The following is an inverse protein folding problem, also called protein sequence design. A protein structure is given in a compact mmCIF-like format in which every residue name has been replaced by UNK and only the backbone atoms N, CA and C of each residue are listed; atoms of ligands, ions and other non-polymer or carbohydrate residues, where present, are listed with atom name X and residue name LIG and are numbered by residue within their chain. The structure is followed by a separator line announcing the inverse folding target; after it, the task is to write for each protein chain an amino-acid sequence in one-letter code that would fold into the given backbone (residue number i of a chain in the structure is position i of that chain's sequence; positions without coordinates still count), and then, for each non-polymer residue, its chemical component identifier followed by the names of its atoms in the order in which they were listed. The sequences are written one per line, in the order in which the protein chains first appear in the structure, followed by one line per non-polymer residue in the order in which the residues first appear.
data_IF_018298588176
#
_entry.id   IF_018298588176
#
_cell.length_a   1.000
_cell.length_b   1.000
_cell.length_c   1.000
_cell.angle_alpha   90.00
_cell.angle_beta   90.00
_cell.angle_gamma   90.00
#
_symmetry.space_group_name_H-M   'P 1'
#
loop_
_entity.id
_entity.type
_entity.pdbx_description
1 polymer ?
#
# COMPACT_ATOMS: atom_id res chain seq x y z
N UNK A 1 21.70 16.63 5.24
CA UNK A 1 20.24 16.46 5.21
C UNK A 1 20.28 15.23 5.77
N UNK A 2 19.81 15.05 7.13
CA UNK A 2 19.45 14.05 7.61
C UNK A 2 18.88 13.01 6.45
N UNK A 3 19.48 11.37 6.56
CA UNK A 3 19.57 10.51 5.67
C UNK A 3 17.58 10.15 6.49
N UNK A 4 16.72 9.50 4.99
CA UNK A 4 16.05 8.63 5.77
C UNK A 4 16.25 7.29 6.67
N UNK A 5 15.37 6.84 7.24
CA UNK A 5 15.89 5.78 7.86
C UNK A 5 16.56 4.28 7.65
N UNK A 6 17.51 3.64 7.34
CA UNK A 6 18.06 2.70 6.58
C UNK A 6 17.29 1.73 6.36
N UNK A 7 15.69 1.70 6.10
CA UNK A 7 14.99 0.96 5.95
C UNK A 7 14.37 1.33 4.25
N UNK A 8 14.70 2.60 3.98
CA UNK A 8 14.49 3.33 2.57
C UNK A 8 15.89 3.03 1.85
N UNK A 9 17.09 2.76 2.44
CA UNK A 9 18.31 2.46 1.81
C UNK A 9 18.68 1.77 1.17
N UNK A 10 18.03 0.16 1.53
CA UNK A 10 18.33 -0.74 0.99
C UNK A 10 17.14 -1.00 -0.35
N UNK A 11 16.24 -0.38 -0.80
CA UNK A 11 15.24 -0.29 -1.74
C UNK A 11 15.97 0.61 -2.74
N UNK A 12 16.76 2.00 -2.75
CA UNK A 12 17.73 2.45 -4.18
C UNK A 12 18.93 1.73 -4.07
N UNK A 13 19.46 1.05 -3.35
CA UNK A 13 21.22 0.21 -4.42
C UNK A 13 20.96 -0.19 -5.10
N UNK A 14 19.98 -0.61 -6.33
CA UNK A 14 19.97 -0.93 -7.64
C UNK A 14 18.77 -0.83 -8.02
N UNK A 15 17.89 0.51 -8.23
CA UNK A 15 16.76 0.59 -8.88
C UNK A 15 15.25 -0.22 -8.89
N UNK A 16 15.59 -1.60 -8.23
CA UNK A 16 14.59 -2.02 -7.71
C UNK A 16 14.30 -2.61 -6.58
N UNK A 17 13.07 -2.61 -6.32
CA UNK A 17 12.46 -2.82 -4.75
C UNK A 17 12.66 -3.90 -4.21
N UNK A 18 14.43 -4.62 -4.22
CA UNK A 18 14.94 -5.58 -3.82
C UNK A 18 14.32 -5.95 -2.28
N UNK A 19 14.25 -5.34 -1.07
CA UNK A 19 13.35 -5.73 -0.18
C UNK A 19 12.08 -5.79 -0.24
N UNK A 20 11.58 -5.63 -0.44
CA UNK A 20 9.66 -5.63 -1.39
C UNK A 20 9.69 -6.71 -1.94
N UNK A 21 10.30 -6.88 -3.38
CA UNK A 21 10.28 -8.10 -4.02
C UNK A 21 10.99 -9.56 -3.24
N UNK A 22 11.95 -8.98 -2.47
CA UNK A 22 11.76 -10.33 -0.95
C UNK A 22 10.95 -10.96 -0.35
N UNK A 23 10.17 -9.84 -0.23
CA UNK A 23 8.66 -10.17 0.79
C UNK A 23 8.10 -10.51 0.29
N UNK A 24 7.72 -10.36 -1.26
CA UNK A 24 6.82 -10.90 -2.04
C UNK A 24 6.97 -12.32 -2.59
N UNK A 25 8.46 -12.74 -2.63
CA UNK A 25 8.98 -13.98 -2.84
C UNK A 25 8.41 -15.07 -1.72
N UNK A 26 8.69 -14.40 -0.21
CA UNK A 26 8.38 -15.14 0.44
C UNK A 26 6.73 -15.11 0.98
N UNK A 27 6.35 -14.28 0.69
CA UNK A 27 4.84 -14.62 0.79
C UNK A 27 4.46 -15.23 -0.15
N UNK A 28 5.08 -15.39 -2.01
CA UNK A 28 4.31 -16.63 -2.30
C UNK A 28 4.82 -18.10 -1.81
N UNK A 29 5.59 -18.08 -1.27
CA UNK A 29 6.29 -19.65 -0.78
C UNK A 29 5.35 -20.10 0.51
N UNK A 30 4.94 -19.31 1.17
CA UNK A 30 3.94 -19.18 2.23
C UNK A 30 2.59 -19.10 1.46
N UNK A 31 2.10 -19.08 0.98
CA UNK A 31 0.93 -19.01 -0.15
C UNK A 31 0.98 -20.43 -0.90
N UNK A 32 1.96 -21.29 -1.17
CA UNK A 32 2.12 -22.11 -1.79
C UNK A 32 2.32 -23.62 -0.35
N UNK A 33 2.77 -23.43 0.27
CA UNK A 33 2.46 -24.03 1.57
C UNK A 33 1.26 -23.92 2.46
N UNK A 34 0.86 -23.16 2.31
CA UNK A 34 -0.46 -22.82 3.32
C UNK A 34 -1.80 -23.45 2.42
N UNK A 35 -1.40 -23.68 1.22
CA UNK A 35 -2.54 -23.57 0.30
C UNK A 35 -3.44 -22.42 0.14
N UNK A 36 -3.53 -21.50 0.15
CA UNK A 36 -3.52 -20.01 -0.02
C UNK A 36 -4.45 -19.82 -1.36
N UNK A 37 -5.79 -19.83 -1.67
CA UNK A 37 -6.15 -19.50 -2.83
C UNK A 37 -5.55 -18.47 -3.58
N UNK A 38 -6.18 -18.36 -4.98
CA UNK A 38 -5.29 -17.49 -5.53
C UNK A 38 -6.86 -15.89 -5.38
N UNK A 39 -6.24 -14.66 -5.72
CA UNK A 39 -6.89 -13.49 -5.34
C UNK A 39 -6.46 -12.32 -5.53
N UNK A 40 -6.49 -11.34 -4.58
CA UNK A 40 -6.09 -9.78 -5.37
C UNK A 40 -4.71 -9.69 -4.60
N UNK A 41 -4.05 -8.68 -4.94
CA UNK A 41 -3.09 -7.52 -3.75
C UNK A 41 -3.62 -6.05 -3.89
N UNK A 42 -3.84 -5.65 -3.13
CA UNK A 42 -3.95 -4.37 -2.81
C UNK A 42 -3.15 -3.23 -2.38
N UNK A 43 -3.44 -2.01 -2.40
CA UNK A 43 -2.06 -1.01 -2.00
C UNK A 43 -2.68 0.32 -2.10
N UNK A 44 -2.25 1.30 -1.03
CA UNK A 44 -2.74 2.47 -0.55
C UNK A 44 -1.49 2.90 -0.35
N UNK A 45 -1.37 4.33 -1.46
CA UNK A 45 -0.33 5.09 -1.90
C UNK A 45 0.26 4.27 -3.05
N UNK A 46 -0.05 3.78 -4.35
CA UNK A 46 0.20 3.17 -5.08
C UNK A 46 1.06 3.71 -6.47
N UNK A 47 0.52 5.38 -6.29
CA UNK A 47 1.47 5.99 -7.41
C UNK A 47 1.45 6.04 -8.90
N UNK A 48 2.97 5.50 -8.92
CA UNK A 48 2.97 5.00 -10.46
C UNK A 48 2.93 3.57 -10.69
N UNK A 49 2.51 2.59 -9.61
CA UNK A 49 2.51 1.57 -9.59
C UNK A 49 3.65 0.45 -9.77
N UNK A 50 5.03 0.94 -9.31
CA UNK A 50 5.96 0.13 -9.17
C UNK A 50 5.86 -0.80 -8.36
N UNK A 51 5.70 -0.66 -6.82
CA UNK A 51 5.13 -1.91 -6.14
C UNK A 51 4.49 -2.58 -6.08
N UNK A 52 3.21 -2.25 -6.89
CA UNK A 52 2.35 -3.38 -7.86
C UNK A 52 2.75 -4.26 -8.87
N UNK A 53 3.91 -3.87 -9.70
CA UNK A 53 4.27 -4.27 -10.17
C UNK A 53 5.45 -5.60 -10.07
N UNK A 54 5.77 -4.92 -9.32
CA UNK A 54 7.05 -5.86 -8.24
C UNK A 54 6.23 -7.02 -7.41
N UNK A 55 4.95 -7.18 -6.89
CA UNK A 55 4.15 -7.90 -6.18
C UNK A 55 3.70 -8.77 -7.42
N UNK A 56 2.71 -8.26 -8.47
CA UNK A 56 2.33 -9.49 -9.29
C UNK A 56 3.72 -10.16 -9.78
N UNK A 57 4.64 -9.88 -10.12
CA UNK A 57 5.42 -10.46 -10.74
C UNK A 57 6.26 -11.41 -9.87
N UNK A 58 6.08 -11.32 -8.97
CA UNK A 58 6.82 -12.38 -7.43
C UNK A 58 6.04 -13.32 -6.92
N UNK A 59 4.27 -12.34 -6.87
CA UNK A 59 3.40 -13.28 -6.64
C UNK A 59 2.48 -14.41 -7.57
N UNK A 60 3.38 -14.30 -9.04
CA UNK A 60 2.26 -14.86 -10.07
C UNK A 60 2.13 -16.23 -9.84
N UNK A 61 0.63 -16.66 -10.08
CA UNK A 61 -0.17 -17.55 -10.26
C UNK A 61 -1.24 -17.44 -9.13
N UNK A 62 -0.77 -16.55 -7.98
CA UNK A 62 -1.65 -16.31 -6.91
C UNK A 62 -2.17 -14.48 -6.90
N UNK A 63 -1.73 -13.87 -7.46
CA UNK A 63 -2.41 -12.62 -7.66
C UNK A 63 -3.23 -12.71 -9.29
N UNK A 64 -4.28 -12.73 -9.08
CA UNK A 64 -5.02 -12.45 -10.53
C UNK A 64 -5.62 -10.99 -10.82
N UNK A 65 -5.88 -10.42 -9.62
CA UNK A 65 -6.53 -8.53 -9.80
C UNK A 65 -5.22 -7.94 -8.95
N UNK A 66 -5.38 -6.47 -9.79
CA UNK A 66 -4.65 -5.47 -8.25
C UNK A 66 -5.55 -4.19 -8.58
N UNK A 67 -5.43 -3.75 -6.75
CA UNK A 67 -6.46 -3.13 -6.73
C UNK A 67 -5.34 -1.75 -5.94
N UNK A 68 -5.41 -0.51 -6.37
CA UNK A 68 -4.29 0.64 -5.88
C UNK A 68 -5.15 1.76 -5.54
N UNK A 69 -4.88 2.48 -4.86
CA UNK A 69 -5.70 3.37 -4.55
C UNK A 69 -4.47 4.41 -4.04
N UNK A 70 -5.08 5.91 -4.40
CA UNK A 70 -3.86 7.44 -4.60
C UNK A 70 -4.50 8.67 -4.83
N UNK A 71 -4.20 9.54 -4.45
CA UNK A 71 -4.85 10.76 -4.83
C UNK A 71 -4.50 10.96 -6.49
N UNK A 72 -3.00 10.50 -6.80
CA UNK A 72 -2.46 11.05 -8.18
C UNK A 72 -1.96 12.30 -7.39
N UNK A 73 -2.15 12.80 -7.14
CA UNK A 73 -1.84 14.33 -6.60
C UNK A 73 -0.56 14.16 -5.84
N UNK A 74 -0.40 13.73 -5.07
CA UNK A 74 0.78 13.30 -3.69
C UNK A 74 -0.39 13.76 -2.61
N UNK A 75 0.59 14.08 -1.30
CA UNK A 75 0.05 13.77 -0.04
C UNK A 75 -1.00 15.35 -0.14
N UNK A 76 -2.50 14.96 0.57
CA UNK A 76 -3.73 15.33 1.01
C UNK A 76 -2.96 16.90 1.84
N UNK A 77 -3.60 17.85 1.68
CA UNK A 77 -3.57 18.55 3.28
C UNK A 77 -3.26 18.21 4.82
N UNK A 78 -2.44 18.04 5.72
CA UNK A 78 -1.74 18.01 6.79
C UNK A 78 -3.14 18.10 7.40
N UNK A 79 -4.07 17.11 8.32
CA UNK A 79 -4.75 16.95 9.62
C UNK A 79 -4.25 17.57 10.52
N UNK A 80 -4.49 18.19 11.95
CA UNK A 80 -4.26 18.35 12.69
C UNK A 80 -3.04 16.98 13.87
N UNK A 81 -3.98 16.05 13.46
CA UNK A 81 -3.31 14.80 13.82
C UNK A 81 -1.84 14.43 13.10
N UNK A 82 -1.56 14.63 12.03
CA UNK A 82 -0.69 14.58 11.05
C UNK A 82 0.92 15.31 11.45
N UNK A 83 0.68 16.26 12.15
CA UNK A 83 1.06 17.75 12.66
C UNK A 83 2.48 16.48 13.14
N UNK A 84 3.21 16.75 12.84
CA UNK A 84 4.80 15.83 13.20
C UNK A 84 5.53 16.97 13.34
N UNK A 85 6.86 16.54 13.88
CA UNK A 85 8.28 17.12 14.48
C UNK A 85 8.44 18.28 12.94
N UNK A 86 8.91 19.57 13.53
CA UNK A 86 9.51 20.25 12.13
C UNK A 86 10.76 19.37 11.23
N UNK A 87 11.67 18.40 12.01
CA UNK A 87 12.50 17.78 11.64
C UNK A 87 11.93 16.77 10.78
N UNK A 88 10.99 16.26 10.83
CA UNK A 88 10.14 15.33 9.33
C UNK A 88 9.08 16.20 8.56
N UNK A 89 9.25 17.19 8.67
CA UNK A 89 8.28 18.14 7.86
C UNK A 89 8.82 18.16 6.04
N UNK A 90 10.13 18.30 6.45
CA UNK A 90 10.20 18.71 4.61
C UNK A 90 10.31 16.76 3.64
N UNK A 91 9.57 16.05 4.38
CA UNK A 91 8.95 14.88 3.57
C UNK A 91 7.38 14.46 3.67
N UNK A 92 6.55 14.91 4.56
CA UNK A 92 5.54 14.78 4.62
C UNK A 92 4.68 16.16 4.23
N UNK A 93 4.80 17.13 3.25
CA UNK A 93 3.96 18.53 3.05
C UNK A 93 2.98 18.25 1.91
N UNK A 94 1.69 18.64 1.74
CA UNK A 94 0.87 18.84 0.46
C UNK A 94 1.35 19.22 -0.72
N UNK A 95 1.14 17.96 -1.78
CA UNK A 95 1.91 17.73 -2.79
C UNK A 95 3.13 16.76 -2.94
N UNK A 96 4.01 16.48 -2.13
CA UNK A 96 4.83 15.63 -2.34
C UNK A 96 4.36 14.18 -2.54
N UNK A 97 4.94 13.22 -3.31
CA UNK A 97 5.14 11.81 -3.82
C UNK A 97 3.80 11.94 -5.06
N UNK A 98 3.76 13.04 -5.67
CA UNK A 98 2.99 13.13 -6.65
C UNK A 98 3.18 12.35 -7.72
N UNK A 99 2.05 11.70 -8.35
CA UNK A 99 2.36 10.45 -9.43
C UNK A 99 2.54 10.91 -10.53
N UNK A 100 2.62 10.74 -11.76
CA UNK A 100 2.26 10.83 -13.17
C UNK A 100 0.33 11.13 -13.61
N UNK A 101 -0.36 10.34 -12.79
CA UNK A 101 -1.62 9.83 -12.98
C UNK A 101 -2.01 8.62 -13.07
N UNK A 102 -3.62 8.43 -12.94
CA UNK A 102 -3.83 7.51 -12.78
C UNK A 102 -4.29 6.45 -14.14
N UNK A 103 -3.81 6.70 -15.25
CA UNK A 103 -4.07 6.68 -16.36
C UNK A 103 -2.50 5.89 -16.91
N UNK A 104 -1.21 6.86 -16.16
CA UNK A 104 0.18 6.40 -16.20
C UNK A 104 -0.04 5.34 -15.54
N UNK A 105 -0.22 4.85 -14.11
CA UNK A 105 -0.05 3.90 -13.54
C UNK A 105 -0.76 2.47 -14.47
N UNK A 106 -1.81 2.91 -14.63
CA UNK A 106 -2.71 1.61 -15.31
C UNK A 106 -1.81 1.38 -16.43
N UNK A 107 -1.91 2.28 -17.33
CA UNK A 107 -0.83 1.83 -18.52
C UNK A 107 0.76 0.92 -18.25
N UNK A 108 1.28 1.70 -17.01
CA UNK A 108 2.67 0.84 -16.62
C UNK A 108 2.32 -0.43 -16.34
N UNK A 109 1.48 -0.48 -15.19
CA UNK A 109 1.02 -1.79 -14.52
C UNK A 109 0.66 -2.89 -16.04
N UNK A 110 -0.02 -2.28 -16.92
CA UNK A 110 -0.45 -3.47 -17.84
C UNK A 110 0.89 -3.90 -18.81
N UNK A 111 1.78 -2.40 -19.35
CA UNK A 111 2.84 -3.10 -20.14
C UNK A 111 3.51 -3.92 -19.37
N UNK A 112 4.22 -4.00 -17.93
CA UNK A 112 4.99 -4.13 -17.30
C UNK A 112 4.53 -6.16 -17.01
N UNK A 113 3.27 -6.47 -16.64
CA UNK A 113 2.78 -7.39 -15.96
C UNK A 113 2.51 -8.13 -17.21
N UNK A 114 1.67 -7.51 -17.49
CA UNK A 114 0.70 -8.74 -18.59
C UNK A 114 -0.34 -8.96 -18.67
N UNK A 115 -0.97 -8.38 -17.13
CA UNK A 115 -2.51 -8.44 -16.58
C UNK A 115 -3.14 -7.75 -17.33
N UNK A 116 -4.87 -8.55 -17.63
CA UNK A 116 -5.55 -7.96 -18.14
C UNK A 116 -6.38 -6.29 -17.56
N UNK A 117 -6.73 -5.60 -18.30
CA UNK A 117 -7.28 -4.29 -17.98
C UNK A 117 -8.51 -4.15 -16.90
N UNK A 118 -9.47 -5.24 -17.16
CA UNK A 118 -10.31 -5.10 -16.42
C UNK A 118 -9.87 -5.84 -15.47
N UNK A 119 -8.70 -6.34 -14.58
CA UNK A 119 -8.13 -6.88 -13.48
C UNK A 119 -7.71 -5.75 -12.49
N UNK A 120 -7.17 -4.53 -13.36
CA UNK A 120 -6.68 -3.27 -12.49
C UNK A 120 -7.49 -2.42 -12.00
N UNK A 121 -7.70 -2.21 -11.02
CA UNK A 121 -8.80 -1.93 -9.99
C UNK A 121 -8.32 -0.37 -9.93
N UNK A 122 -8.00 0.81 -10.31
CA UNK A 122 -7.30 1.56 -9.69
C UNK A 122 -8.46 2.85 -9.15
N UNK A 123 -8.69 3.31 -7.84
CA UNK A 123 -9.34 4.16 -7.09
C UNK A 123 -8.56 5.82 -6.97
N UNK A 124 -9.23 6.74 -7.90
CA UNK A 124 -8.53 8.01 -7.59
C UNK A 124 -8.76 8.92 -6.58
N UNK A 125 -8.33 9.52 -5.96
CA UNK A 125 -8.96 10.54 -4.62
C UNK A 125 -8.47 10.30 -3.34
N UNK A 126 -9.13 11.00 -2.22
CA UNK A 126 -8.69 10.61 -1.29
C UNK A 126 -9.41 9.20 -0.49
N UNK A 127 -9.03 8.80 0.46
CA UNK A 127 -9.26 7.47 0.91
C UNK A 127 -10.61 7.58 1.81
N UNK A 128 -10.93 8.77 2.40
CA UNK A 128 -12.25 9.07 3.12
C UNK A 128 -13.13 8.86 2.15
N UNK A 129 -13.26 9.12 0.67
CA UNK A 129 -13.92 9.67 -0.77
C UNK A 129 -14.19 8.24 -1.46
N UNK A 130 -12.81 7.57 -1.61
CA UNK A 130 -12.96 6.57 -2.58
C UNK A 130 -13.59 4.69 -2.00
N UNK A 131 -12.96 4.62 -0.89
CA UNK A 131 -12.95 3.40 0.22
C UNK A 131 -14.13 3.58 0.56
N UNK A 132 -15.34 4.28 0.76
CA UNK A 132 -16.72 3.86 0.73
C UNK A 132 -17.22 3.66 -0.39
N UNK A 133 -16.55 3.71 -1.79
CA UNK A 133 -17.39 3.36 -3.29
C UNK A 133 -16.95 2.06 -3.47
N UNK A 134 -15.92 1.31 -2.33
CA UNK A 134 -15.71 -0.02 -3.09
C UNK A 134 -16.39 -0.98 -2.95
N UNK A 135 -17.01 -2.02 -3.56
CA UNK A 135 -17.92 -3.01 -3.87
C UNK A 135 -17.10 -4.08 -3.03
N UNK A 136 -17.45 -4.28 -1.59
CA UNK A 136 -17.18 -5.40 -1.02
C UNK A 136 -17.19 -6.78 -1.75
N UNK A 137 -18.52 -7.00 -2.05
CA UNK A 137 -18.94 -7.96 -2.95
C UNK A 137 -18.36 -8.68 -4.16
N UNK A 138 -17.90 -7.40 -4.93
CA UNK A 138 -17.19 -7.93 -6.15
C UNK A 138 -15.39 -8.46 -5.41
N UNK A 139 -15.16 -7.61 -4.20
CA UNK A 139 -13.85 -7.83 -3.55
C UNK A 139 -13.85 -9.71 -3.07
N UNK A 140 -15.21 -9.88 -2.30
CA UNK A 140 -15.08 -10.90 -2.00
C UNK A 140 -15.22 -12.25 -3.76
N UNK A 141 -15.47 -12.09 -4.17
CA UNK A 141 -16.49 -12.53 -5.61
C UNK A 141 -14.69 -12.44 -6.53
N UNK A 142 -13.58 -11.74 -6.19
CA UNK A 142 -12.20 -11.86 -6.82
C UNK A 142 -11.55 -12.42 -5.88
N UNK A 143 -11.52 -13.36 -4.68
CA UNK A 143 -10.67 -14.56 -4.10
C UNK A 143 -10.38 -13.70 -2.84
N UNK A 144 -9.15 -14.06 -2.46
CA UNK A 144 -8.66 -14.09 -1.25
C UNK A 144 -7.43 -12.85 -1.31
N UNK A 145 -7.50 -12.12 -0.49
CA UNK A 145 -7.01 -10.98 -0.02
C UNK A 145 -5.32 -11.41 0.11
N UNK A 146 -4.30 -11.46 -0.50
CA UNK A 146 -3.04 -12.31 -0.69
C UNK A 146 -1.81 -11.66 0.14
N UNK A 147 -2.05 -10.10 -0.64
CA UNK A 147 -1.17 -9.12 -0.08
C UNK A 147 -1.69 -7.83 0.15
N UNK A 148 -1.97 -6.97 1.34
CA UNK A 148 -2.53 -5.90 1.46
C UNK A 148 -0.70 -4.79 1.94
N UNK A 149 -0.54 -3.48 1.08
CA UNK A 149 0.27 -2.79 1.20
C UNK A 149 -0.54 -1.32 1.75
N UNK A 150 0.41 -1.44 2.97
CA UNK A 150 0.14 0.23 3.38
C UNK A 150 0.92 0.91 3.47
N UNK A 151 1.10 1.88 2.33
CA UNK A 151 1.90 3.17 1.83
C UNK A 151 1.33 4.65 1.70
N UNK A 152 0.72 4.84 2.55
CA UNK A 152 0.74 6.40 2.90
C UNK A 152 1.07 7.26 3.87
N UNK A 153 2.03 7.34 4.57
CA UNK A 153 2.53 7.98 4.95
C UNK A 153 1.91 8.89 6.24
N UNK A 154 0.58 9.19 6.04
CA UNK A 154 -0.17 10.43 7.11
C UNK A 154 -0.71 9.07 7.81
N UNK A 155 -0.91 9.71 9.60
CA UNK A 155 -1.86 8.80 10.48
C UNK A 155 -3.19 8.98 9.92
N UNK A 156 -3.79 10.27 9.42
CA UNK A 156 -5.27 10.35 9.07
C UNK A 156 -5.66 9.41 8.17
N UNK A 157 -4.92 9.33 7.11
CA UNK A 157 -4.89 8.44 5.87
C UNK A 157 -5.01 6.77 6.17
N UNK A 158 -3.78 6.56 7.13
CA UNK A 158 -3.74 5.15 7.82
C UNK A 158 -5.12 4.85 8.76
N UNK A 159 -5.45 5.58 8.88
CA UNK A 159 -6.76 5.64 9.91
C UNK A 159 -7.67 5.11 8.99
N UNK A 160 -8.24 5.70 8.24
CA UNK A 160 -9.06 5.41 6.87
C UNK A 160 -8.96 4.12 6.06
N UNK A 161 -7.47 3.31 6.38
CA UNK A 161 -7.07 2.57 5.51
C UNK A 161 -7.55 1.53 6.28
N UNK A 162 -7.37 1.30 7.60
CA UNK A 162 -7.34 0.49 8.78
C UNK A 162 -8.65 -0.13 9.02
N UNK A 163 -9.51 1.03 9.11
CA UNK A 163 -10.76 1.10 9.11
C UNK A 163 -11.88 -0.01 8.16
N UNK A 164 -11.15 0.72 6.51
CA UNK A 164 -11.46 -0.49 5.64
C UNK A 164 -11.36 -1.73 5.43
N UNK A 165 -10.13 -2.19 6.48
CA UNK A 165 -9.43 -3.00 5.85
C UNK A 165 -10.32 -4.25 6.85
N UNK A 166 -10.55 -3.52 8.38
CA UNK A 166 -11.70 -4.81 9.55
C UNK A 166 -11.85 -6.05 8.72
N UNK A 167 -13.02 -5.74 7.77
CA UNK A 167 -14.21 -6.59 7.17
C UNK A 167 -12.95 -7.51 6.37
N UNK A 168 -12.06 -7.06 5.87
CA UNK A 168 -11.34 -7.72 4.08
C UNK A 168 -10.07 -8.43 5.02
N UNK A 169 -9.41 -8.20 5.99
CA UNK A 169 -8.37 -8.82 6.47
C UNK A 169 -9.07 -10.94 6.23
N UNK A 170 -8.40 -11.57 6.36
CA UNK A 170 -8.53 -13.21 6.79
C UNK A 170 -6.89 -13.57 7.04
N UNK A 171 -7.15 -14.69 8.03
CA UNK A 171 -6.18 -15.37 8.45
C UNK A 171 -5.60 -16.15 7.00
N UNK A 172 -3.94 -15.41 6.51
CA UNK A 172 -3.30 -15.70 6.03
C UNK A 172 -2.98 -14.47 5.02
N UNK A 173 -3.58 -13.79 5.23
CA UNK A 173 -3.27 -12.33 4.39
C UNK A 173 -2.09 -11.67 5.22
N UNK A 174 -1.42 -11.37 4.11
CA UNK A 174 0.00 -10.19 4.21
C UNK A 174 0.01 -8.93 4.31
N UNK A 175 -0.15 -8.04 5.72
CA UNK A 175 -0.47 -6.99 5.98
C UNK A 175 1.16 -6.43 5.81
N UNK A 176 1.71 -5.76 4.87
CA UNK A 176 2.80 -4.76 5.07
C UNK A 176 2.20 -3.33 4.56
N UNK A 177 3.47 -2.79 5.74
CA UNK A 177 2.93 -1.18 6.17
C UNK A 177 4.31 -0.64 6.19
N UNK A 178 4.93 0.08 4.86
CA UNK A 178 6.07 0.78 4.69
C UNK A 178 6.91 1.75 6.16
N UNK A 179 5.76 2.74 6.47
CA UNK A 179 5.96 3.78 7.51
C UNK A 179 5.98 3.38 8.65
N UNK A 180 5.95 2.41 8.45
CA UNK A 180 5.99 1.45 10.15
C UNK A 180 6.68 1.75 11.45
N UNK A 181 8.59 2.29 10.57
CA UNK A 181 9.28 2.84 11.54
C UNK A 181 10.16 4.22 11.77
N UNK A 182 8.95 4.99 10.65
CA UNK A 182 9.17 6.59 10.42
C UNK A 182 9.32 7.26 11.78
N UNK A 183 9.57 8.22 11.50
CA UNK A 183 9.49 8.68 12.92
C UNK A 183 10.26 8.38 13.97
N UNK A 184 11.38 7.71 13.67
CA UNK A 184 12.02 7.24 14.53
C UNK A 184 10.78 5.66 15.46
N UNK A 185 10.53 5.27 14.77
CA UNK A 185 9.46 4.17 15.34
C UNK A 185 8.63 4.79 16.52
N UNK A 186 8.06 6.16 16.58
CA UNK A 186 7.64 6.77 17.42
C UNK A 186 5.98 5.93 17.60
N UNK A 187 5.77 5.61 18.69
CA UNK A 187 4.01 4.92 18.75
C UNK A 187 2.91 5.84 18.69
N UNK A 188 3.47 6.79 18.95
CA UNK A 188 2.19 7.80 19.00
C UNK A 188 2.08 8.61 17.94
N UNK A 189 3.14 8.27 16.66
CA UNK A 189 3.08 9.17 14.96
C UNK A 189 2.49 8.41 13.74
N UNK A 190 2.21 8.75 13.24
CA UNK A 190 2.26 8.51 11.74
C UNK A 190 1.54 7.23 11.82
N UNK A 191 1.59 6.58 10.55
CA UNK A 191 1.09 5.28 10.20
C UNK A 191 1.07 4.03 11.21
N UNK A 192 2.40 3.62 12.06
CA UNK A 192 2.29 3.17 13.39
C UNK A 192 1.01 3.56 14.32
N UNK A 193 0.85 4.97 14.68
CA UNK A 193 -0.11 5.14 15.96
C UNK A 193 -1.65 4.84 15.11
N UNK A 194 -1.47 4.63 13.97
CA UNK A 194 -2.75 4.73 13.57
C UNK A 194 -3.19 2.59 13.47
N UNK A 195 -2.09 1.68 13.12
CA UNK A 195 -2.20 0.48 13.46
C UNK A 195 -2.24 0.54 14.81
N UNK A 196 -1.88 0.32 15.66
CA UNK A 196 -1.55 0.01 17.30
C UNK A 196 -3.09 0.51 17.68
N UNK A 197 -3.64 1.70 17.40
CA UNK A 197 -4.63 2.23 18.02
C UNK A 197 -5.61 1.02 17.36
N UNK A 198 -5.86 0.53 15.60
CA UNK A 198 -6.53 -0.18 15.50
C UNK A 198 -6.51 -1.62 15.55
N UNK A 199 -5.31 -2.03 16.25
CA UNK A 199 -5.51 -3.11 16.93
C UNK A 199 -5.53 -3.48 18.29
N UNK A 200 -5.95 -2.21 18.95
CA UNK A 200 -6.81 -2.22 20.39
C UNK A 200 -8.27 -2.36 20.24
N UNK A 201 -8.80 -1.64 18.77
CA UNK A 201 -10.03 -1.54 18.91
C UNK A 201 -10.91 -3.05 18.31
N UNK A 202 -9.64 -3.87 17.75
CA UNK A 202 -10.00 -5.45 16.86
C UNK A 202 -9.44 -6.54 17.31
#
# INVERSE_FOLDING_TARGET
MPSKPEGHYLSRLNGDFIGKASVFRMIREFARYSNIPQGYYMEFGIMNGGTAISAYRQLRGYVTDIYGFDTFTGHPAQQEEDKIRAEFAPYFFEGNYKAEGVDYCRKTIRAETLIADENIHLYEGLFSDTLPTVDLSKLESNGFPICVMVDCDLYSSAVDVFQFLTPILQTGTWLLIDDFWCYRGDPKLGVRRAFEEWLQDN
#
